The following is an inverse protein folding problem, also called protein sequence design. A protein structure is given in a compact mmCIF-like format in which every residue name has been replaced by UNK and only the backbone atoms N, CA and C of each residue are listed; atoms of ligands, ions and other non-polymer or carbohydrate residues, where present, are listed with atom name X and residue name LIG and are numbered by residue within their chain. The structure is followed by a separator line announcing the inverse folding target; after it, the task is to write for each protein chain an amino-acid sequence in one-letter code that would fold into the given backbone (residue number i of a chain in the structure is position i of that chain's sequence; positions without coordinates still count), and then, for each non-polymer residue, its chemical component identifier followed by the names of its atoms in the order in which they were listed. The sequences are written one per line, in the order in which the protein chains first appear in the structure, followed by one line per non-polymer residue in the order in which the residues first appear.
data_IF_313568359782
#
_entry.id   IF_313568359782
#
_cell.length_a   1.000
_cell.length_b   1.000
_cell.length_c   1.000
_cell.angle_alpha   90.00
_cell.angle_beta   90.00
_cell.angle_gamma   90.00
#
_symmetry.space_group_name_H-M   'P 1'
#
loop_
_entity.id
_entity.type
_entity.pdbx_description
1 polymer ?
#
# COMPACT_ATOMS: atom_id res chain seq x y z
N UNK A 1 -60.68 -38.28 -12.30
CA UNK A 1 -60.23 -37.38 -11.17
C UNK A 1 -58.77 -37.29 -11.38
N UNK A 2 -58.51 -35.68 -11.46
CA UNK A 2 -57.05 -35.40 -12.00
C UNK A 2 -56.13 -35.25 -10.34
N UNK A 3 -54.97 -36.15 -9.95
CA UNK A 3 -54.38 -35.55 -8.99
C UNK A 3 -53.48 -34.16 -9.27
N UNK A 4 -53.89 -33.25 -8.07
CA UNK A 4 -53.45 -32.13 -7.93
C UNK A 4 -52.01 -32.21 -7.46
N UNK A 5 -51.16 -32.07 -7.84
CA UNK A 5 -49.11 -31.87 -7.47
C UNK A 5 -49.46 -30.60 -6.80
N UNK A 6 -48.70 -30.74 -5.69
CA UNK A 6 -48.92 -29.71 -4.97
C UNK A 6 -47.33 -29.05 -5.00
N UNK A 7 -47.40 -27.87 -6.02
CA UNK A 7 -45.68 -27.11 -6.30
C UNK A 7 -45.68 -26.61 -4.91
N UNK A 8 -44.39 -27.04 -4.63
CA UNK A 8 -43.78 -25.67 -3.16
C UNK A 8 -43.12 -24.40 -4.23
N UNK A 9 -43.59 -23.66 -4.16
CA UNK A 9 -42.42 -22.67 -4.44
C UNK A 9 -41.20 -22.54 -3.82
N UNK A 10 -39.82 -22.33 -4.56
CA UNK A 10 -38.44 -22.56 -3.46
C UNK A 10 -38.16 -21.14 -2.61
N UNK A 11 -38.03 -21.98 -2.04
CA UNK A 11 -37.62 -20.78 -0.28
C UNK A 11 -37.14 -19.51 -0.90
N UNK A 12 -37.18 -18.43 -0.94
CA UNK A 12 -37.12 -16.96 -1.03
C UNK A 12 -35.70 -16.92 0.05
N UNK A 13 -34.53 -16.38 -0.18
CA UNK A 13 -33.41 -16.06 0.55
C UNK A 13 -33.79 -15.19 1.67
N UNK A 14 -34.02 -15.78 2.94
CA UNK A 14 -33.82 -15.10 4.21
C UNK A 14 -33.81 -13.36 4.02
N UNK A 15 -34.48 -12.19 3.80
CA UNK A 15 -34.37 -10.92 3.79
C UNK A 15 -33.94 -10.31 5.25
N UNK A 16 -33.48 -10.13 5.50
CA UNK A 16 -33.24 -9.35 7.06
C UNK A 16 -34.18 -8.69 6.98
N UNK A 17 -34.84 -7.57 5.98
CA UNK A 17 -36.12 -6.69 6.59
C UNK A 17 -37.12 -7.32 6.95
N UNK A 18 -36.87 -9.05 7.08
CA UNK A 18 -37.96 -9.84 7.83
C UNK A 18 -37.85 -8.93 9.74
N UNK A 19 -36.67 -9.16 9.97
CA UNK A 19 -36.50 -8.71 11.42
C UNK A 19 -36.35 -7.53 12.28
N UNK A 20 -36.88 -6.56 11.27
CA UNK A 20 -36.78 -5.04 11.17
C UNK A 20 -35.23 -4.23 11.84
N UNK A 21 -34.51 -4.95 11.15
CA UNK A 21 -33.19 -4.65 11.61
C UNK A 21 -32.75 -3.58 10.50
N UNK A 22 -32.57 -2.54 10.83
CA UNK A 22 -32.10 -1.34 10.03
C UNK A 22 -30.74 -1.80 8.71
N UNK A 23 -30.88 -1.74 7.91
CA UNK A 23 -29.31 -2.27 7.06
C UNK A 23 -27.87 -1.45 7.48
N UNK A 24 -27.35 -2.42 8.26
CA UNK A 24 -26.05 -1.90 8.90
C UNK A 24 -25.26 -1.53 7.82
N UNK A 25 -24.97 0.04 7.60
CA UNK A 25 -24.36 0.79 6.62
C UNK A 25 -23.14 -0.06 5.97
N UNK A 26 -22.68 -0.15 4.93
CA UNK A 26 -21.45 -1.26 4.45
C UNK A 26 -20.49 -0.53 5.22
N UNK A 27 -19.90 -1.43 5.67
CA UNK A 27 -18.77 -1.30 6.51
C UNK A 27 -17.46 -1.01 6.31
N UNK A 28 -17.59 -1.40 4.56
CA UNK A 28 -16.74 -1.31 3.33
C UNK A 28 -16.92 -1.07 2.24
N UNK A 29 -16.44 -0.16 1.71
CA UNK A 29 -16.56 0.39 0.11
C UNK A 29 -15.69 -0.16 -0.93
N UNK A 30 -16.04 -0.73 -2.05
CA UNK A 30 -15.12 -1.08 -2.61
C UNK A 30 -14.93 -0.67 -3.71
N UNK A 31 -13.50 -0.71 -4.48
CA UNK A 31 -12.53 0.10 -4.59
C UNK A 31 -12.30 -0.86 -5.72
N UNK A 32 -10.97 -0.66 -7.07
CA UNK A 32 -10.15 -1.25 -8.12
C UNK A 32 -9.07 -1.92 -6.95
N UNK A 33 -8.36 -1.35 -6.17
CA UNK A 33 -7.56 -2.05 -4.97
C UNK A 33 -7.65 -2.63 -3.98
N UNK A 34 -9.58 -3.12 -3.73
CA UNK A 34 -10.18 -3.85 -3.09
C UNK A 34 -11.11 -2.82 -2.03
N UNK A 35 -11.38 -3.81 -0.90
CA UNK A 35 -12.67 -3.08 -0.21
C UNK A 35 -11.63 -1.93 1.16
N UNK A 36 -11.76 -1.02 0.60
CA UNK A 36 -12.06 0.38 1.73
C UNK A 36 -12.51 0.51 3.06
N UNK A 37 -12.52 1.02 4.00
CA UNK A 37 -13.53 1.28 4.79
C UNK A 37 -14.10 2.39 4.08
N UNK A 38 -16.15 2.47 5.08
CA UNK A 38 -16.44 3.95 4.96
C UNK A 38 -15.91 4.99 6.32
N UNK A 39 -15.77 5.68 5.77
CA UNK A 39 -15.83 7.50 6.45
C UNK A 39 -16.39 7.38 7.94
N UNK A 40 -17.53 7.00 7.69
CA UNK A 40 -17.86 6.97 9.08
C UNK A 40 -17.32 5.51 10.42
N UNK A 41 -16.98 4.96 10.05
CA UNK A 41 -16.06 3.66 10.79
C UNK A 41 -14.62 4.35 11.57
N UNK A 42 -14.30 5.53 11.36
CA UNK A 42 -13.57 5.54 11.58
C UNK A 42 -13.24 5.74 13.71
N UNK A 43 -12.25 5.75 14.06
CA UNK A 43 -12.40 6.55 15.66
C UNK A 43 -11.36 7.21 15.25
N UNK A 44 -11.88 8.23 16.88
CA UNK A 44 -11.28 9.38 16.63
C UNK A 44 -9.87 9.24 16.91
N UNK A 45 -9.22 8.16 17.16
CA UNK A 45 -7.52 8.52 17.55
C UNK A 45 -7.41 7.79 15.93
N UNK A 46 -7.72 7.31 15.40
CA UNK A 46 -7.34 7.14 13.50
C UNK A 46 -7.08 8.65 12.93
N UNK A 47 -8.32 9.53 13.15
CA UNK A 47 -8.39 10.41 13.16
C UNK A 47 -7.31 11.46 13.35
N UNK A 48 -6.66 11.71 14.71
CA UNK A 48 -5.59 12.12 15.39
C UNK A 48 -4.41 12.16 15.12
N UNK A 49 -4.40 10.53 14.71
CA UNK A 49 -2.98 10.12 14.13
C UNK A 49 -2.87 10.36 12.64
N UNK A 50 -4.01 10.21 12.06
CA UNK A 50 -3.99 10.46 10.05
C UNK A 50 -3.54 11.90 10.14
N UNK A 51 -4.06 12.65 10.70
CA UNK A 51 -4.12 14.36 11.00
C UNK A 51 -2.80 14.17 11.50
N UNK A 52 -2.04 14.07 12.34
CA UNK A 52 -0.48 14.38 13.07
C UNK A 52 0.42 13.81 11.84
N UNK A 53 0.18 12.44 11.30
CA UNK A 53 1.19 12.34 10.83
C UNK A 53 1.03 12.78 9.23
N UNK A 54 -0.13 13.31 8.50
CA UNK A 54 -0.14 14.29 7.31
C UNK A 54 0.72 15.92 7.76
N UNK A 55 0.28 16.10 8.89
CA UNK A 55 1.10 17.31 8.96
C UNK A 55 2.76 17.29 9.65
N UNK A 56 3.02 16.19 10.19
CA UNK A 56 4.49 15.95 10.05
C UNK A 56 5.27 15.59 8.58
N UNK A 57 4.38 14.86 8.02
CA UNK A 57 4.83 14.76 6.85
C UNK A 57 5.03 15.66 5.93
N UNK A 58 4.12 15.98 5.86
CA UNK A 58 3.93 17.55 4.42
C UNK A 58 5.23 18.28 5.35
N UNK A 59 5.45 18.78 6.88
CA UNK A 59 6.63 19.75 7.09
C UNK A 59 8.09 18.91 6.88
N UNK A 60 7.92 17.45 6.79
CA UNK A 60 9.17 17.40 5.95
C UNK A 60 9.45 17.19 4.91
N UNK A 61 8.35 17.01 4.31
CA UNK A 61 9.01 17.21 2.56
C UNK A 61 8.65 18.80 2.18
N UNK A 62 8.11 19.33 2.60
CA UNK A 62 8.81 21.04 3.04
C UNK A 62 10.24 21.39 3.23
N UNK A 63 10.29 20.77 3.98
CA UNK A 63 12.29 20.95 4.41
C UNK A 63 12.77 19.91 3.12
N UNK A 64 12.60 19.08 3.15
CA UNK A 64 13.32 18.00 2.03
C UNK A 64 13.29 19.08 0.68
N UNK A 65 12.38 19.81 -0.15
CA UNK A 65 12.22 20.36 -1.05
C UNK A 65 12.86 21.82 -0.79
N UNK A 66 12.84 22.40 0.38
CA UNK A 66 13.87 23.40 0.85
C UNK A 66 15.68 22.96 0.31
N UNK A 67 15.93 22.07 1.08
CA UNK A 67 17.48 21.32 1.00
C UNK A 67 17.63 20.72 -0.53
N UNK A 68 16.89 20.31 -1.52
CA UNK A 68 16.84 20.76 -3.30
C UNK A 68 16.80 21.57 -3.46
N UNK A 69 16.45 22.63 -3.10
CA UNK A 69 16.56 24.12 -3.99
C UNK A 69 17.88 24.62 -3.71
N UNK A 70 18.56 24.41 -2.40
CA UNK A 70 19.70 24.92 -2.15
C UNK A 70 20.85 23.99 -2.20
N UNK A 71 20.89 23.07 -2.40
CA UNK A 71 22.09 21.95 -2.94
C UNK A 71 22.22 22.09 -4.16
N UNK A 72 23.38 21.83 -4.59
CA UNK A 72 24.19 21.70 -6.11
C UNK A 72 23.31 20.15 -6.69
N UNK A 73 23.03 20.23 -7.61
CA UNK A 73 22.44 18.77 -8.55
C UNK A 73 23.79 18.05 -8.84
N UNK A 74 25.14 18.71 -8.32
CA UNK A 74 26.59 17.93 -8.90
C UNK A 74 26.97 17.19 -7.40
N UNK A 75 26.20 17.43 -6.05
CA UNK A 75 26.64 17.08 -4.87
C UNK A 75 26.00 15.63 -4.78
N UNK A 76 26.78 14.84 -3.88
CA UNK A 76 25.96 13.79 -3.74
C UNK A 76 24.84 14.03 -1.92
N UNK A 77 24.82 14.66 -1.97
CA UNK A 77 23.64 15.09 -0.75
C UNK A 77 22.25 15.36 -1.55
N UNK A 78 22.55 16.12 -3.00
CA UNK A 78 21.30 16.05 -3.99
C UNK A 78 20.92 14.67 -4.17
N UNK A 79 21.78 13.47 -4.28
CA UNK A 79 20.87 12.46 -4.55
C UNK A 79 20.03 11.70 -3.07
N UNK A 80 20.48 12.05 -1.60
CA UNK A 80 20.27 11.74 -0.96
C UNK A 80 18.65 12.27 -0.34
N UNK A 81 19.00 13.60 -0.79
CA UNK A 81 17.55 14.61 -0.86
C UNK A 81 16.42 14.35 -1.51
N UNK A 82 16.74 13.61 -2.94
CA UNK A 82 15.87 13.10 -3.89
C UNK A 82 15.28 11.16 -3.03
N UNK A 83 16.16 11.05 -2.20
CA UNK A 83 16.02 9.53 -1.93
C UNK A 83 15.07 9.77 -0.43
N UNK A 84 15.20 10.37 -0.02
CA UNK A 84 14.35 11.13 1.56
C UNK A 84 13.02 11.71 0.62
N UNK A 85 12.78 12.28 -0.26
CA UNK A 85 11.60 12.58 -0.91
C UNK A 85 10.42 11.66 -1.84
N UNK A 86 11.25 10.41 -2.06
CA UNK A 86 10.85 9.98 -2.30
C UNK A 86 10.29 8.50 -1.35
N UNK A 87 11.19 8.48 -0.28
CA UNK A 87 10.55 7.67 1.21
C UNK A 87 9.67 8.39 1.62
N UNK A 88 9.99 9.93 1.87
CA UNK A 88 7.83 10.38 2.35
C UNK A 88 7.06 9.90 1.49
N UNK A 89 6.97 10.36 0.17
CA UNK A 89 5.42 10.01 -1.12
C UNK A 89 5.29 8.61 -0.80
N UNK A 90 6.12 7.78 -0.42
CA UNK A 90 6.00 6.07 0.13
C UNK A 90 5.60 6.44 1.32
N UNK A 91 5.90 7.12 2.36
CA UNK A 91 5.10 7.44 3.57
C UNK A 91 3.92 7.48 3.65
N UNK A 92 3.46 8.81 2.73
CA UNK A 92 2.28 9.62 2.61
C UNK A 92 1.16 8.11 2.01
N UNK A 93 1.46 7.38 0.74
CA UNK A 93 0.87 5.95 0.82
C UNK A 93 0.52 5.20 1.73
N UNK A 94 1.38 4.67 2.53
CA UNK A 94 1.50 3.84 3.81
C UNK A 94 0.77 4.45 4.79
N UNK A 95 0.71 6.12 5.02
CA UNK A 95 0.00 6.00 6.29
C UNK A 95 -1.36 5.57 5.68
N UNK A 96 -2.28 6.66 4.73
CA UNK A 96 -3.55 6.65 4.35
C UNK A 96 -3.75 5.23 3.77
N UNK A 97 -3.25 4.73 3.18
CA UNK A 97 -3.90 3.52 2.78
C UNK A 97 -4.02 2.08 3.99
N UNK A 98 -2.89 1.91 5.15
CA UNK A 98 -3.23 1.63 5.58
C UNK A 98 -4.03 2.05 6.95
N UNK A 99 -4.48 3.33 6.97
CA UNK A 99 -5.44 3.45 8.03
C UNK A 99 -6.67 3.39 6.95
N UNK A 100 -7.11 3.38 5.82
CA UNK A 100 -8.34 2.92 5.12
C UNK A 100 -8.42 1.85 5.16
N UNK A 101 -7.09 1.05 5.17
CA UNK A 101 -7.80 -0.26 4.77
C UNK A 101 -7.24 -1.54 5.91
N UNK A 102 -7.06 -1.04 7.25
CA UNK A 102 -6.71 -1.76 8.67
C UNK A 102 -5.64 -1.99 8.43
N UNK A 103 -4.70 -2.09 7.62
CA UNK A 103 -3.74 -3.21 7.45
C UNK A 103 -2.20 -2.83 7.99
N UNK A 104 -2.52 -3.58 8.96
CA UNK A 104 -1.15 -3.75 10.07
C UNK A 104 0.06 -3.44 9.58
N UNK A 105 0.36 -4.40 8.98
CA UNK A 105 1.58 -4.56 7.61
C UNK A 105 2.05 -3.36 7.11
N UNK A 106 1.18 -2.12 6.31
CA UNK A 106 1.77 -1.10 5.67
C UNK A 106 1.71 -0.12 6.94
N UNK A 107 0.99 -0.36 8.14
CA UNK A 107 1.08 1.19 8.79
C UNK A 107 2.88 0.87 9.79
N UNK A 108 2.82 -0.69 10.21
CA UNK A 108 4.22 -0.92 10.81
C UNK A 108 5.45 -0.22 9.73
N UNK A 109 5.46 -0.29 8.48
CA UNK A 109 6.29 0.21 7.87
C UNK A 109 6.77 1.65 7.82
N UNK A 110 5.45 2.13 7.79
CA UNK A 110 5.66 3.32 8.29
C UNK A 110 6.16 3.91 10.07
N UNK A 111 5.73 2.68 10.53
CA UNK A 111 6.15 3.11 11.88
C UNK A 111 7.95 3.00 12.19
N UNK A 112 8.28 2.04 11.54
CA UNK A 112 9.97 1.60 10.92
C UNK A 112 10.59 2.58 10.71
N UNK A 113 10.17 3.65 9.40
CA UNK A 113 10.57 4.69 8.38
C UNK A 113 10.47 5.51 9.60
N UNK A 114 9.30 5.73 10.63
CA UNK A 114 9.53 7.03 11.33
C UNK A 114 10.99 6.82 12.68
N UNK A 115 10.72 5.60 12.98
CA UNK A 115 12.38 5.16 13.49
C UNK A 115 13.43 5.63 13.11
N UNK A 116 13.71 4.94 11.80
CA UNK A 116 14.70 5.31 11.14
C UNK A 116 15.32 6.80 11.45
N UNK A 117 14.40 7.69 10.48
CA UNK A 117 13.97 9.02 10.71
C UNK A 117 14.47 9.68 11.89
N UNK A 118 13.78 9.07 12.83
CA UNK A 118 14.36 9.52 14.87
C UNK A 118 15.40 9.55 14.69
N UNK A 119 16.06 8.50 14.22
CA UNK A 119 17.94 7.99 14.49
C UNK A 119 18.74 8.77 13.80
N UNK A 120 18.18 8.90 12.45
CA UNK A 120 19.04 9.67 11.03
C UNK A 120 19.31 11.03 11.75
N UNK A 121 18.08 11.73 12.24
CA UNK A 121 18.01 12.91 12.77
C UNK A 121 19.06 13.29 13.23
N UNK A 122 18.84 12.59 14.51
CA UNK A 122 19.84 12.22 15.80
C UNK A 122 21.08 12.11 15.46
N UNK A 123 21.69 11.13 14.28
CA UNK A 123 22.97 11.09 14.41
C UNK A 123 23.55 12.32 13.11
N UNK A 124 22.35 13.15 12.91
CA UNK A 124 23.15 13.69 11.59
C UNK A 124 22.86 15.22 12.63
N UNK A 125 22.47 15.24 13.52
CA UNK A 125 22.50 16.52 14.06
C UNK A 125 24.09 16.56 15.16
N UNK A 126 24.35 15.16 16.11
CA UNK A 126 25.47 15.11 16.60
C UNK A 126 26.68 15.09 15.83
N UNK A 127 26.49 14.84 14.90
CA UNK A 127 27.99 14.58 13.20
C UNK A 127 27.86 16.20 13.07
N UNK A 128 27.41 17.05 12.69
CA UNK A 128 27.27 18.29 12.05
C UNK A 128 27.49 19.69 13.16
N UNK A 129 28.26 20.60 12.15
CA UNK A 129 27.94 21.62 13.15
C UNK A 129 26.28 22.05 12.35
N UNK A 130 25.94 23.10 13.37
CA UNK A 130 24.62 23.54 13.68
C UNK A 130 23.90 24.32 13.15
N UNK A 131 23.80 24.09 11.52
CA UNK A 131 22.36 24.70 11.12
C UNK A 131 21.12 24.63 11.40
N UNK A 132 20.90 26.01 11.44
CA UNK A 132 18.84 26.36 11.51
C UNK A 132 18.06 25.40 10.95
N UNK A 133 18.35 25.07 9.99
CA UNK A 133 17.69 24.27 9.19
C UNK A 133 17.41 22.63 9.37
N UNK A 134 18.49 21.75 10.24
CA UNK A 134 18.85 20.77 10.88
C UNK A 134 18.05 20.37 12.05
N UNK A 135 18.33 21.74 12.92
CA UNK A 135 17.82 21.84 14.33
C UNK A 135 16.26 22.00 14.17
N UNK A 136 15.46 22.89 13.50
CA UNK A 136 14.03 22.54 12.84
C UNK A 136 13.86 20.92 12.23
N UNK A 137 14.16 20.56 11.82
CA UNK A 137 13.98 18.73 11.34
C UNK A 137 14.17 18.48 12.71
N UNK A 138 15.49 18.46 13.53
CA UNK A 138 15.38 18.02 14.76
C UNK A 138 14.25 17.93 15.71
N UNK A 139 13.70 19.42 16.09
CA UNK A 139 12.53 19.86 16.82
C UNK A 139 11.46 18.80 16.32
N UNK A 140 11.13 19.10 14.74
CA UNK A 140 9.54 18.76 14.48
C UNK A 140 9.47 16.76 14.67
N UNK A 141 10.87 16.29 13.87
CA UNK A 141 10.61 14.84 14.29
C UNK A 141 11.07 14.46 15.65
N UNK A 142 11.31 15.47 16.91
CA UNK A 142 11.44 15.22 18.39
C UNK A 142 10.15 14.98 18.80
N UNK A 143 9.16 15.72 18.24
CA UNK A 143 8.09 16.22 18.84
C UNK A 143 7.11 15.08 18.26
N UNK A 144 6.61 14.87 17.02
CA UNK A 144 5.87 14.06 16.44
C UNK A 144 6.38 12.60 16.48
N UNK A 145 7.39 12.12 16.02
CA UNK A 145 8.37 11.14 16.01
C UNK A 145 7.40 10.31 17.07
N UNK A 146 7.86 10.00 18.71
CA UNK A 146 7.45 10.04 19.43
C UNK A 146 5.79 9.30 19.44
N UNK A 147 5.30 10.43 19.45
CA UNK A 147 3.51 10.41 19.41
C UNK A 147 3.26 9.30 17.78
N UNK A 148 3.66 9.51 16.92
CA UNK A 148 3.84 8.75 16.09
C UNK A 148 4.13 7.17 15.93
N UNK A 149 5.10 7.10 16.71
CA UNK A 149 5.62 5.78 16.64
C UNK A 149 4.60 4.99 18.05
N UNK A 150 4.25 5.53 19.26
CA UNK A 150 3.81 4.64 20.31
C UNK A 150 2.06 4.39 19.71
N UNK A 151 1.41 5.55 19.45
CA UNK A 151 0.20 5.39 18.71
C UNK A 151 0.32 4.40 17.17
N UNK A 152 0.44 4.74 16.58
CA UNK A 152 1.12 3.91 15.66
C UNK A 152 1.39 2.46 15.54
N UNK A 153 2.21 1.92 16.96
CA UNK A 153 2.30 0.58 17.21
C UNK A 153 0.91 0.19 17.67
N UNK A 154 0.56 0.97 18.49
CA UNK A 154 -1.19 0.90 19.49
C UNK A 154 -2.18 0.43 18.23
N UNK A 155 -2.27 0.98 17.48
CA UNK A 155 -2.68 0.84 16.09
C UNK A 155 -2.49 -0.31 15.40
N UNK A 156 -1.31 -0.60 14.91
CA UNK A 156 -1.17 -1.85 14.68
C UNK A 156 -1.64 -2.68 15.19
N UNK A 157 -1.08 -3.06 16.23
CA UNK A 157 -1.72 -4.11 17.38
C UNK A 157 -3.08 -4.48 17.41
N UNK A 158 -3.94 -3.49 17.22
CA UNK A 158 -5.50 -2.89 17.19
C UNK A 158 -5.76 -4.12 15.90
N UNK A 159 -5.29 -3.58 14.90
CA UNK A 159 -5.37 -4.15 13.76
C UNK A 159 -5.06 -5.45 13.57
N UNK A 160 -3.89 -5.84 13.95
CA UNK A 160 -3.60 -7.58 13.88
C UNK A 160 -4.83 -8.18 14.57
N UNK A 161 -4.96 -7.66 15.90
CA UNK A 161 -6.12 -8.36 16.53
C UNK A 161 -7.34 -8.81 15.89
N UNK A 162 -8.42 -7.22 15.23
CA UNK A 162 -8.96 -6.90 14.88
C UNK A 162 -9.65 -8.24 13.72
N UNK A 163 -8.72 -8.10 12.70
CA UNK A 163 -9.30 -8.61 11.64
C UNK A 163 -10.60 -8.43 10.77
N UNK A 164 -11.21 -7.32 11.26
CA UNK A 164 -12.59 -6.56 10.18
C UNK A 164 -12.73 -6.66 9.15
N UNK A 165 -11.36 -6.52 8.65
CA UNK A 165 -11.49 -6.18 7.02
C UNK A 165 -11.47 -7.22 6.46
N UNK A 166 -10.64 -8.84 6.96
CA UNK A 166 -10.80 -10.07 6.12
C UNK A 166 -12.00 -10.68 6.71
N UNK A 167 -12.25 -10.44 7.88
CA UNK A 167 -13.78 -11.23 8.17
C UNK A 167 -14.56 -10.69 7.12
N UNK A 168 -14.94 -9.34 6.81
CA UNK A 168 -15.69 -8.26 6.42
C UNK A 168 -15.81 -8.81 4.16
N UNK A 169 -14.64 -8.93 4.37
CA UNK A 169 -14.02 -9.71 2.80
C UNK A 169 -14.39 -10.63 2.67
N UNK A 170 -14.10 -11.78 3.01
CA UNK A 170 -14.27 -13.12 2.82
C UNK A 170 -15.35 -14.06 3.82
N UNK A 171 -15.72 -13.14 4.66
CA UNK A 171 -16.86 -13.83 5.48
C UNK A 171 -16.06 -14.39 6.85
N UNK A 172 -16.88 -15.59 7.32
CA UNK A 172 -16.56 -16.06 8.28
C UNK A 172 -15.70 -17.35 8.01
N UNK A 173 -15.24 -18.12 6.50
CA UNK A 173 -14.64 -19.43 6.24
C UNK A 173 -13.27 -19.37 6.82
N UNK A 174 -12.11 -19.82 7.61
CA UNK A 174 -11.04 -19.66 8.19
C UNK A 174 -9.75 -19.77 6.86
N UNK A 175 -10.70 -20.80 6.11
CA UNK A 175 -9.56 -21.19 5.15
C UNK A 175 -9.32 -20.04 4.27
N UNK A 176 -10.45 -19.64 4.01
CA UNK A 176 -10.41 -18.04 2.88
C UNK A 176 -10.43 -16.86 3.34
N UNK A 177 -10.16 -16.84 5.02
CA UNK A 177 -9.67 -15.67 5.44
C UNK A 177 -7.81 -15.43 5.51
N UNK A 178 -7.71 -17.15 5.44
CA UNK A 178 -5.93 -17.40 5.50
C UNK A 178 -5.54 -16.60 4.58
N UNK A 179 -6.03 -17.00 2.91
CA UNK A 179 -5.55 -16.94 1.77
C UNK A 179 -5.95 -15.15 1.71
N UNK A 180 -6.89 -15.04 2.37
CA UNK A 180 -6.93 -13.39 1.77
C UNK A 180 -5.84 -12.66 2.45
N UNK A 181 -5.48 -13.18 3.86
CA UNK A 181 -4.07 -12.44 4.93
C UNK A 181 -3.37 -12.70 3.80
N UNK A 182 -2.85 -13.70 3.39
CA UNK A 182 -1.27 -13.96 2.59
C UNK A 182 -1.66 -12.92 1.08
N UNK A 183 -2.55 -13.33 1.03
CA UNK A 183 -2.95 -12.15 -0.49
C UNK A 183 -2.41 -10.57 0.16
N UNK A 184 -3.03 -10.06 0.81
CA UNK A 184 -2.78 -8.73 1.69
C UNK A 184 -0.87 -8.81 2.18
N UNK A 185 -0.19 -9.66 2.38
CA UNK A 185 1.14 -9.38 2.68
C UNK A 185 1.55 -9.79 1.85
N UNK A 186 1.63 -10.47 0.69
CA UNK A 186 2.15 -10.29 -0.84
C UNK A 186 1.97 -8.54 -1.15
N UNK A 187 0.95 -8.82 -1.51
CA UNK A 187 0.52 -7.18 -1.67
C UNK A 187 1.38 -6.00 -1.12
N UNK A 188 1.60 -6.30 0.05
CA UNK A 188 2.54 -5.37 0.69
C UNK A 188 3.68 -5.35 0.85
N UNK A 189 4.09 -6.67 0.53
CA UNK A 189 5.80 -6.82 0.37
C UNK A 189 5.77 -6.33 -1.01
N UNK A 190 5.34 -6.20 -2.05
CA UNK A 190 5.35 -5.89 -3.64
C UNK A 190 5.57 -4.39 -3.27
N UNK A 191 4.56 -3.55 -2.64
CA UNK A 191 4.77 -2.22 -2.44
C UNK A 191 6.16 -1.47 -1.80
N UNK A 192 6.99 -1.99 -1.04
CA UNK A 192 7.64 -2.36 0.14
C UNK A 192 8.71 -3.06 -0.99
N UNK A 193 8.46 -3.81 -1.52
CA UNK A 193 9.99 -4.04 -2.68
C UNK A 193 10.03 -3.11 -3.92
N UNK A 194 9.12 -2.57 -4.76
CA UNK A 194 8.81 -0.83 -4.92
C UNK A 194 9.74 0.00 -4.52
N UNK A 195 9.29 0.44 -3.36
CA UNK A 195 10.02 1.18 -2.62
C UNK A 195 11.59 1.18 -2.43
N UNK A 196 12.44 0.17 -2.33
CA UNK A 196 13.40 -0.73 -2.28
C UNK A 196 14.12 -0.42 -3.81
N UNK A 197 13.57 -0.92 -4.60
CA UNK A 197 14.24 -0.92 -6.02
C UNK A 197 14.13 0.67 -6.54
N UNK A 198 13.41 1.58 -6.17
CA UNK A 198 13.55 2.68 -6.77
C UNK A 198 14.33 3.63 -5.91
N UNK A 199 15.18 3.03 -4.59
CA UNK A 199 15.38 3.96 -3.71
C UNK A 199 17.15 3.48 -4.50
N UNK A 200 16.90 2.02 -4.48
CA UNK A 200 18.77 1.57 -4.94
C UNK A 200 18.84 2.32 -6.73
N UNK A 201 17.77 2.60 -7.45
CA UNK A 201 17.90 3.19 -8.32
C UNK A 201 18.58 4.82 -8.41
N UNK A 202 17.80 5.54 -7.32
CA UNK A 202 18.32 6.65 -7.12
C UNK A 202 19.31 6.69 -6.38
N UNK A 203 20.15 5.19 -6.04
CA UNK A 203 21.47 5.66 -5.46
C UNK A 203 22.49 5.33 -6.63
N UNK A 204 22.19 5.22 -7.59
CA UNK A 204 23.04 5.27 -8.70
C UNK A 204 23.50 6.09 -9.37
N UNK A 205 22.97 7.58 -8.72
CA UNK A 205 23.19 8.62 -9.40
C UNK A 205 24.58 9.09 -8.06
N UNK A 206 24.85 8.69 -7.19
CA UNK A 206 26.03 8.65 -6.54
C UNK A 206 26.44 10.30 -6.30
N UNK A 207 27.12 10.94 -7.35
CA UNK A 207 27.71 12.31 -7.18
C UNK A 207 26.70 13.59 -7.75
N UNK A 208 25.24 13.05 -8.10
CA UNK A 208 24.01 14.40 -8.67
C UNK A 208 23.73 13.60 -10.06
N UNK A 209 22.77 14.22 -10.64
CA UNK A 209 22.32 13.60 -11.43
C UNK A 209 23.22 14.22 -12.90
N UNK A 210 23.43 15.38 -12.58
CA UNK A 210 24.82 15.74 -13.85
C UNK A 210 26.06 15.37 -14.16
N UNK A 211 26.65 14.61 -12.66
CA UNK A 211 27.91 14.06 -13.03
C UNK A 211 27.77 12.50 -13.29
N UNK A 212 26.56 11.82 -13.89
CA UNK A 212 26.29 10.88 -14.11
C UNK A 212 26.71 10.15 -15.29
N UNK A 213 28.05 9.16 -15.40
CA UNK A 213 28.51 8.53 -16.66
C UNK A 213 26.87 8.02 -17.59
N UNK A 214 27.33 7.53 -18.40
CA UNK A 214 26.27 6.59 -19.67
C UNK A 214 25.92 5.55 -18.94
N UNK A 215 26.57 5.16 -18.55
CA UNK A 215 26.13 3.79 -18.22
C UNK A 215 24.98 3.63 -17.03
N UNK A 216 25.20 4.65 -15.70
CA UNK A 216 24.32 5.02 -14.75
C UNK A 216 23.53 5.49 -15.30
N UNK A 217 23.43 6.37 -16.50
CA UNK A 217 22.06 7.08 -17.41
C UNK A 217 21.41 5.84 -17.60
N UNK A 218 21.89 4.77 -18.13
CA UNK A 218 20.86 3.71 -19.15
C UNK A 218 20.49 2.79 -18.44
N UNK A 219 21.15 2.40 -16.51
CA UNK A 219 20.23 1.56 -15.54
C UNK A 219 19.62 2.22 -15.49
N UNK A 220 19.59 3.45 -15.20
CA UNK A 220 18.73 4.47 -14.03
C UNK A 220 16.89 4.80 -15.45
N UNK A 221 17.50 4.74 -16.66
CA UNK A 221 16.57 4.94 -17.76
C UNK A 221 16.11 3.39 -18.33
N UNK A 222 16.66 2.48 -18.17
CA UNK A 222 15.83 0.97 -18.28
C UNK A 222 14.98 0.15 -16.70
N UNK A 223 15.97 0.98 -15.47
CA UNK A 223 15.83 0.08 -14.34
C UNK A 223 14.21 0.48 -13.95
N UNK A 224 13.87 1.65 -13.94
CA UNK A 224 12.77 2.04 -13.35
C UNK A 224 11.18 1.71 -14.55
N UNK A 225 11.53 1.52 -15.45
CA UNK A 225 10.27 0.48 -16.84
C UNK A 225 10.61 -0.84 -16.24
N UNK A 226 11.77 -1.48 -16.00
CA UNK A 226 11.55 -3.39 -15.53
C UNK A 226 11.01 -3.00 -14.63
N UNK A 227 11.62 -1.94 -13.01
CA UNK A 227 10.38 -2.20 -12.05
C UNK A 227 9.03 -1.82 -12.11
N UNK A 228 8.74 -1.48 -12.82
CA UNK A 228 7.00 -0.83 -12.89
C UNK A 228 6.35 -2.51 -13.96
N UNK A 229 6.99 -3.08 -14.64
CA UNK A 229 6.74 -4.47 -14.98
C UNK A 229 6.81 -5.73 -14.26
N UNK A 230 7.75 -5.49 -13.35
CA UNK A 230 7.55 -6.36 -12.40
C UNK A 230 6.62 -6.15 -11.31
N UNK A 231 6.24 -5.14 -10.82
CA UNK A 231 5.06 -4.50 -9.60
C UNK A 231 3.63 -5.08 -11.02
N UNK A 232 3.84 -4.78 -12.01
CA UNK A 232 2.53 -4.89 -13.11
C UNK A 232 2.09 -6.66 -12.69
N UNK A 233 3.50 -7.09 -13.01
CA UNK A 233 3.13 -8.80 -13.32
C UNK A 233 2.99 -9.07 -12.18
N UNK A 234 3.80 -8.67 -11.14
CA UNK A 234 2.87 -9.43 -9.70
C UNK A 234 1.71 -9.43 -8.83
N UNK A 235 1.22 -7.75 -9.54
CA UNK A 235 0.24 -7.50 -8.74
C UNK A 235 -1.04 -8.25 -9.58
N UNK A 236 -1.12 -8.79 -10.94
CA UNK A 236 -2.03 -9.04 -12.03
C UNK A 236 -2.27 -10.56 -11.45
N UNK A 237 -0.95 -11.18 -11.38
CA UNK A 237 -0.37 -12.48 -11.57
C UNK A 237 -1.16 -12.74 -10.12
N UNK A 238 -0.96 -12.09 -8.65
CA UNK A 238 -1.94 -12.47 -7.68
C UNK A 238 -3.25 -12.23 -7.62
N UNK A 239 -4.04 -11.08 -8.45
CA UNK A 239 -5.11 -10.88 -8.79
C UNK A 239 -5.70 -12.00 -9.29
N UNK A 240 -5.30 -12.42 -10.53
CA UNK A 240 -6.02 -13.25 -11.10
C UNK A 240 -5.79 -14.37 -11.07
N UNK A 241 -5.00 -14.58 -10.11
CA UNK A 241 -4.45 -15.89 -9.76
C UNK A 241 -4.11 -16.71 -10.93
N UNK A 242 -3.25 -16.41 -11.68
CA UNK A 242 -2.67 -16.53 -13.24
C UNK A 242 -1.21 -17.32 -12.94
N UNK A 243 -1.00 -18.29 -12.78
CA UNK A 243 0.11 -19.19 -13.18
C UNK A 243 1.49 -18.17 -14.11
N UNK A 244 0.92 -18.15 -15.28
CA UNK A 244 1.46 -17.53 -16.44
C UNK A 244 2.41 -15.83 -16.00
N UNK A 245 1.55 -15.15 -15.33
CA UNK A 245 2.00 -14.22 -14.47
C UNK A 245 3.23 -14.06 -13.72
N UNK A 246 2.73 -15.11 -12.94
CA UNK A 246 3.57 -15.41 -11.65
C UNK A 246 4.61 -16.27 -12.49
N UNK A 247 5.03 -16.79 -13.34
CA UNK A 247 6.12 -17.05 -13.65
C UNK A 247 7.13 -16.16 -14.64
N UNK A 248 6.24 -15.33 -14.89
CA UNK A 248 7.15 -14.11 -15.87
C UNK A 248 7.45 -12.89 -14.43
N UNK A 249 6.61 -12.98 -13.63
CA UNK A 249 7.59 -11.91 -12.27
C UNK A 249 8.55 -13.04 -11.72
N UNK A 250 8.07 -14.02 -11.31
CA UNK A 250 9.49 -14.98 -11.03
C UNK A 250 10.99 -14.75 -12.00
N UNK A 251 10.63 -14.69 -12.92
CA UNK A 251 12.05 -14.65 -14.00
C UNK A 251 12.16 -12.93 -13.80
N UNK A 252 11.45 -12.15 -13.79
CA UNK A 252 11.68 -10.34 -13.47
C UNK A 252 12.49 -10.49 -12.42
N UNK A 253 11.97 -10.98 -11.48
CA UNK A 253 12.57 -10.71 -9.85
C UNK A 253 14.04 -11.36 -9.53
N UNK A 254 14.69 -12.30 -10.80
CA UNK A 254 15.74 -12.56 -10.69
C UNK A 254 16.87 -11.72 -10.69
N UNK A 255 16.19 -10.45 -11.51
CA UNK A 255 17.40 -9.68 -11.98
C UNK A 255 18.04 -8.24 -10.98
N UNK A 256 16.87 -8.62 -9.69
CA UNK A 256 16.73 -7.55 -8.72
C UNK A 256 18.00 -8.05 -8.04
N UNK A 257 18.49 -9.16 -7.13
CA UNK A 257 19.75 -9.97 -6.28
C UNK A 257 20.36 -8.95 -6.94
N UNK A 258 21.01 -9.92 -8.90
CA UNK A 258 21.82 -9.33 -9.57
C UNK A 258 22.30 -8.10 -9.48
N UNK A 259 21.43 -7.63 -9.96
CA UNK A 259 21.69 -5.76 -9.43
C UNK A 259 22.14 -5.19 -8.26
N UNK A 260 21.57 -5.49 -7.23
CA UNK A 260 21.71 -5.51 -5.61
C UNK A 260 23.40 -6.04 -5.62
N UNK A 261 23.78 -7.13 -5.90
CA UNK A 261 25.39 -7.77 -6.06
C UNK A 261 25.79 -6.54 -6.82
N UNK A 262 25.59 -6.50 -8.26
CA UNK A 262 26.47 -5.17 -9.36
C UNK A 262 26.91 -4.13 -8.12
N UNK A 263 25.57 -3.71 -7.95
CA UNK A 263 25.89 -2.35 -7.11
C UNK A 263 27.29 -2.16 -6.21
N UNK A 264 26.68 -3.12 -5.52
CA UNK A 264 27.58 -3.61 -3.82
C UNK A 264 29.11 -3.53 -4.62
N UNK A 265 29.38 -4.48 -5.35
CA UNK A 265 30.50 -4.52 -6.09
C UNK A 265 31.33 -3.31 -6.99
N UNK A 266 30.11 -2.55 -7.21
CA UNK A 266 30.12 -1.30 -7.87
C UNK A 266 30.87 -0.38 -6.95
N UNK A 267 30.19 -0.08 -5.79
CA UNK A 267 30.40 0.85 -5.01
C UNK A 267 31.97 0.47 -3.98
N UNK A 268 31.68 -0.44 -3.52
CA UNK A 268 33.20 -0.83 -3.04
C UNK A 268 34.68 -0.86 -3.81
N UNK A 269 34.34 -1.08 -5.04
CA UNK A 269 35.94 -0.50 -6.52
C UNK A 269 35.29 0.89 -6.37
N UNK A 270 34.68 1.47 -7.10
CA UNK A 270 35.13 2.49 -7.21
C UNK A 270 34.72 3.94 -6.74
N UNK A 271 33.41 3.88 -5.53
CA UNK A 271 33.50 4.99 -4.43
C UNK A 271 34.45 4.45 -3.41
N UNK A 272 35.63 5.53 -3.08
CA UNK A 272 36.50 5.49 -2.28
C UNK A 272 35.80 6.31 -0.97
N UNK A 273 35.35 7.45 -1.43
CA UNK A 273 34.58 8.16 -0.22
C UNK A 273 33.52 7.43 0.37
N UNK A 274 33.83 7.59 1.83
CA UNK A 274 32.59 7.10 2.61
C UNK A 274 31.46 8.12 2.74
N UNK A 275 30.76 7.94 2.14
CA UNK A 275 29.70 9.80 2.36
C UNK A 275 28.01 8.54 2.69
N UNK A 276 27.72 9.93 2.64
CA UNK A 276 26.03 9.26 3.30
C UNK A 276 25.29 8.10 2.10
N UNK A 277 25.92 8.29 0.95
CA UNK A 277 25.61 7.71 -0.25
C UNK A 277 25.82 6.31 -0.24
N UNK A 278 26.90 6.06 0.52
CA UNK A 278 27.74 4.96 0.46
C UNK A 278 27.05 3.86 1.35
N UNK A 279 26.84 4.11 2.67
CA UNK A 279 26.47 3.94 3.63
C UNK A 279 24.79 3.76 3.38
N UNK A 280 24.26 4.55 2.71
CA UNK A 280 22.45 4.02 2.10
C UNK A 280 22.39 3.14 1.23
N UNK A 281 23.30 2.95 0.28
CA UNK A 281 23.65 2.14 -0.41
C UNK A 281 23.79 0.30 -0.04
N UNK A 282 24.40 0.09 0.83
CA UNK A 282 24.52 -1.00 1.95
C UNK A 282 23.32 -1.38 2.65
N UNK A 283 22.67 -0.23 3.48
CA UNK A 283 21.44 -0.06 4.09
C UNK A 283 20.30 -0.43 2.97
N UNK A 284 20.22 0.09 2.11
CA UNK A 284 19.27 -0.44 1.45
C UNK A 284 18.74 -1.54 0.71
N UNK A 285 20.13 -1.52 0.60
CA UNK A 285 20.62 -2.70 -0.67
C UNK A 285 20.08 -4.35 0.63
N UNK A 286 20.85 -4.45 1.17
CA UNK A 286 20.61 -5.59 2.29
C UNK A 286 18.83 -5.84 2.83
N UNK A 287 18.11 -4.43 2.85
CA UNK A 287 16.97 -4.61 3.53
C UNK A 287 15.86 -5.25 1.84
N UNK A 288 16.15 -4.72 0.73
CA UNK A 288 15.85 -5.03 -0.40
C UNK A 288 15.75 -6.40 -0.72
N UNK A 289 17.61 -7.20 -0.59
CA UNK A 289 17.27 -8.63 -0.66
C UNK A 289 16.29 -9.39 0.18
N UNK A 290 16.33 -8.89 1.69
CA UNK A 290 15.41 -9.58 2.41
C UNK A 290 14.05 -9.25 2.50
N UNK A 291 13.39 -8.50 1.87
CA UNK A 291 12.05 -8.01 1.36
C UNK A 291 11.81 -8.82 0.05
N UNK A 292 12.52 -8.61 -1.36
CA UNK A 292 12.82 -9.96 -2.03
C UNK A 292 12.58 -11.27 -1.53
N UNK A 293 13.65 -11.40 -0.54
CA UNK A 293 13.05 -12.92 -0.38
C UNK A 293 11.98 -13.36 0.06
N UNK A 294 11.55 -12.55 1.41
CA UNK A 294 9.97 -12.60 1.69
C UNK A 294 9.43 -12.57 0.37
N UNK A 295 9.33 -12.04 -0.39
CA UNK A 295 8.09 -12.02 -0.97
C UNK A 295 8.25 -12.90 -1.96
N UNK A 296 9.35 -13.63 -2.73
CA UNK A 296 9.48 -14.35 -3.44
C UNK A 296 9.01 -15.53 -3.05
N UNK A 297 9.16 -15.59 -1.48
CA UNK A 297 9.18 -16.93 -0.38
C UNK A 297 7.21 -17.58 -0.15
N UNK A 298 6.47 -15.52 -0.10
CA UNK A 298 5.64 -15.34 0.67
C UNK A 298 3.96 -15.81 -0.79
N UNK A 299 4.73 -15.30 -1.58
CA UNK A 299 3.91 -15.66 -3.21
C UNK A 299 4.26 -17.00 -3.41
N UNK A 300 4.97 -17.46 -3.68
CA UNK A 300 5.21 -19.40 -3.85
C UNK A 300 4.48 -19.75 -2.91
N UNK A 301 4.32 -19.66 -1.84
CA UNK A 301 3.71 -20.05 -1.06
C UNK A 301 2.02 -19.86 -1.26
N UNK A 302 1.94 -18.47 -2.22
CA UNK A 302 0.76 -18.55 -1.84
C UNK A 302 -0.29 -19.17 -2.81
N UNK A 303 1.15 -19.23 -4.37
CA UNK A 303 0.61 -19.73 -5.89
C UNK A 303 0.08 -21.32 -5.59
N UNK A 304 1.01 -22.15 -4.31
CA UNK A 304 1.31 -23.30 -4.34
C UNK A 304 0.00 -23.98 -3.45
N UNK A 305 -0.56 -23.34 -2.41
CA UNK A 305 -1.33 -23.75 -1.53
C UNK A 305 -2.50 -22.85 -1.56
N UNK A 306 -2.14 -21.42 -2.38
CA UNK A 306 -4.19 -20.72 -2.48
C UNK A 306 -4.86 -20.51 -3.61
N UNK A 307 -3.90 -20.83 -5.34
CA UNK A 307 -4.25 -20.51 -6.21
C UNK A 307 -5.33 -21.39 -6.24
N UNK A 308 -6.82 -20.94 -7.28
CA UNK A 308 -8.26 -21.91 -7.65
C UNK A 308 -8.50 -22.32 -6.47
N UNK A 309 -8.55 -21.32 -5.08
CA UNK A 309 -9.60 -21.57 -3.68
C UNK A 309 -10.70 -20.80 -3.58
N UNK A 310 -11.18 -19.86 -4.74
CA UNK A 310 -12.14 -19.15 -4.84
C UNK A 310 -11.93 -18.03 -4.30
N UNK A 311 -10.83 -17.42 -3.77
CA UNK A 311 -10.76 -16.47 -3.52
C UNK A 311 -10.95 -15.10 -4.22
N UNK A 312 -10.61 -15.26 -5.79
CA UNK A 312 -10.71 -14.58 -6.66
C UNK A 312 -12.43 -13.44 -6.93
N UNK A 313 -13.22 -14.59 -6.77
CA UNK A 313 -14.18 -14.46 -7.13
C UNK A 313 -15.08 -13.85 -5.77
N UNK A 314 -14.76 -14.05 -4.51
CA UNK A 314 -15.27 -13.26 -3.18
C UNK A 314 -14.38 -12.17 -2.94
N UNK A 315 -13.55 -11.94 -3.48
CA UNK A 315 -12.78 -10.39 -3.16
C UNK A 315 -13.35 -9.38 -4.69
N UNK A 316 -13.41 -9.89 -5.57
CA UNK A 316 -13.79 -9.32 -6.83
C UNK A 316 -15.09 -9.46 -7.69
N UNK A 317 -15.57 -10.24 -7.57
CA UNK A 317 -16.68 -10.88 -8.71
C UNK A 317 -18.17 -10.30 -8.30
N UNK A 318 -18.07 -9.83 -6.95
CA UNK A 318 -19.07 -8.50 -6.02
C UNK A 318 -19.59 -7.76 -6.98
N UNK A 319 -18.56 -6.52 -8.23
CA UNK A 319 -18.49 -6.10 -9.26
C UNK A 319 -19.90 -6.33 -10.55
N UNK A 320 -19.89 -8.25 -10.73
CA UNK A 320 -20.43 -8.06 -12.10
C UNK A 320 -21.86 -8.19 -11.42
N UNK A 321 -22.52 -8.54 -10.24
CA UNK A 321 -24.25 -8.99 -9.88
C UNK A 321 -24.80 -7.82 -9.72
N UNK A 322 -24.13 -6.84 -9.41
CA UNK A 322 -24.86 -5.71 -8.42
C UNK A 322 -24.70 -4.70 -9.89
N UNK A 323 -24.70 -4.76 -11.22
CA UNK A 323 -24.00 -4.14 -12.05
C UNK A 323 -25.17 -4.48 -13.04
N UNK A 324 -25.24 -6.23 -12.84
CA UNK A 324 -26.56 -6.61 -13.65
C UNK A 324 -28.15 -6.74 -13.35
N UNK A 325 -28.51 -6.66 -11.80
CA UNK A 325 -29.10 -6.58 -11.54
C UNK A 325 -29.96 -5.01 -11.39
N UNK A 326 -29.29 -3.98 -11.76
CA UNK A 326 -29.26 -2.68 -11.58
C UNK A 326 -30.29 -2.23 -13.14
N UNK A 327 -29.92 -3.04 -14.48
CA UNK A 327 -30.22 -2.87 -15.44
C UNK A 327 -31.57 -4.10 -15.75
N UNK A 328 -31.95 -4.97 -15.02
CA UNK A 328 -33.30 -5.48 -14.94
C UNK A 328 -34.31 -4.97 -14.47
N UNK A 329 -34.11 -3.75 -13.77
CA UNK A 329 -35.83 -3.13 -13.34
C UNK A 329 -36.61 -3.04 -14.09
N UNK A 330 -37.95 -3.09 -14.44
CA UNK A 330 -38.43 -2.69 -15.38
C UNK A 330 -39.02 -1.42 -14.85
N UNK A 331 -39.38 -0.36 -15.78
CA UNK A 331 -39.98 0.81 -15.07
C UNK A 331 -41.30 0.55 -14.68
N UNK A 332 -41.10 1.43 -13.54
CA UNK A 332 -42.59 1.67 -12.81
C UNK A 332 -43.50 2.13 -13.66
N UNK A 333 -44.68 1.39 -14.02
CA UNK A 333 -45.95 2.71 -14.68
C UNK A 333 -46.48 3.23 -13.83
N UNK A 334 -46.50 4.25 -14.49
CA UNK A 334 -47.13 5.56 -13.52
C UNK A 334 -48.25 5.64 -13.97
N UNK A 335 -49.47 5.69 -13.05
CA UNK A 335 -50.63 5.28 -12.60
C UNK A 335 -51.31 6.61 -13.09
N UNK A 336 -52.50 7.07 -14.17
CA UNK A 336 -53.33 8.14 -14.56
C UNK A 336 -53.25 8.97 -13.50
N UNK A 337 -54.13 10.38 -13.91
CA UNK A 337 -54.63 10.93 -12.65
C UNK A 337 -56.09 11.07 -12.78
N UNK A 338 -56.98 10.57 -12.19
CA UNK A 338 -58.51 10.47 -11.86
C UNK A 338 -58.68 12.06 -11.79
N UNK A 339 -59.65 12.58 -12.89
CA UNK A 339 -60.04 13.36 -12.96
C UNK A 339 -61.19 13.72 -11.82
N UNK A 340 -61.88 15.44 -11.59
CA UNK A 340 -62.29 15.59 -9.80
C UNK A 340 -63.84 14.83 -10.03
N UNK A 341 -64.69 15.21 -8.53
CA UNK A 341 -66.25 15.51 -8.86
C UNK A 341 -66.32 16.65 -7.55
N UNK A 342 -66.59 17.71 -8.00
CA UNK A 342 -67.33 18.30 -7.23
C UNK A 342 -68.86 17.99 -6.60
N UNK A 343 -69.25 18.27 -5.02
CA UNK A 343 -69.52 19.33 -4.69
C UNK A 343 -70.37 19.38 -3.65
N UNK A 344 -70.55 20.83 -3.47
CA UNK A 344 -71.54 20.96 -1.74
C UNK A 344 -71.46 20.48 -0.72
N UNK A 345 -71.27 21.50 0.59
CA UNK A 345 -72.38 22.48 1.07
C UNK A 345 -71.23 23.41 2.29
#
# INVERSE_FOLDING_TARGET
MPTSVMNREPESPISLSRFNLRPIPPRTQQTYFGKIRAFNTFTVLEWVYLAAALIALTASLGLTIQRLTVEKPSESDFTFAILLLLTIVFCYQYVIHSIFTERWDELMVFVISNVIVVVYVIVNYLKGEQPTTKLVRLILVATFGPFLIIVGILQSYRYCRSNNLIFNTVGGISSLQNSCRIFYICGSLLKFDLQLQLSMLILVMGKGVLAMTLTQKVILASGVPVTFLFIIFGFLGLRYENTAFMIVFYILGLFEPGYIIYKFYYTVTYEKDVDATYDATFVCGYFALVIWVSLIVATVYFVMYHFGKGLKEKMFENNSQKSFSENIAPPTETAPPSAGETTVE
#
